data_IF_953739773100
#
_entry.id   IF_953739773100
#
_cell.length_a   1.000
_cell.length_b   1.000
_cell.length_c   1.000
_cell.angle_alpha   90.00
_cell.angle_beta   90.00
_cell.angle_gamma   90.00
#
_symmetry.space_group_name_H-M   'P 1'
#
loop_
_entity.id
_entity.type
_entity.pdbx_description
1 polymer ?
#
# COMPACT_ATOMS: atom_id res chain seq x y z
N UNK A 1 -12.89 -10.69 -21.36
CA UNK A 1 -12.34 -9.48 -21.23
C UNK A 1 -12.09 -8.64 -20.25
N UNK A 2 -10.76 -8.42 -19.44
CA UNK A 2 -11.77 -7.73 -18.15
C UNK A 2 -10.69 -6.24 -18.44
N UNK A 3 -11.53 -5.11 -18.80
CA UNK A 3 -10.85 -3.74 -18.59
C UNK A 3 -10.93 -3.21 -17.49
N UNK A 4 -10.12 -2.35 -16.89
CA UNK A 4 -9.36 -1.55 -15.95
C UNK A 4 -9.53 -0.18 -16.07
N UNK A 5 -9.97 0.75 -15.51
CA UNK A 5 -9.14 2.42 -15.88
C UNK A 5 -7.85 2.47 -15.31
N UNK A 6 -6.96 2.39 -15.85
CA UNK A 6 -5.42 2.62 -15.33
C UNK A 6 -5.23 4.28 -14.92
N UNK A 7 -5.24 4.95 -13.56
CA UNK A 7 -5.00 6.34 -13.45
C UNK A 7 -3.75 6.90 -14.04
N UNK A 8 -2.87 6.24 -14.33
CA UNK A 8 -1.68 6.60 -15.22
C UNK A 8 -0.52 7.42 -13.73
N UNK A 9 -0.35 6.38 -12.65
CA UNK A 9 0.26 7.13 -11.66
C UNK A 9 2.06 6.75 -11.63
N UNK A 10 2.42 7.47 -11.10
CA UNK A 10 4.52 7.24 -11.02
C UNK A 10 4.47 5.79 -10.53
N UNK A 11 5.56 5.26 -10.88
CA UNK A 11 6.08 4.08 -11.10
C UNK A 11 6.35 3.95 -9.08
N UNK A 12 5.32 2.72 -8.78
CA UNK A 12 5.68 2.89 -7.26
C UNK A 12 6.75 3.01 -6.80
N UNK A 13 7.30 3.59 -5.37
CA UNK A 13 8.45 3.50 -4.47
C UNK A 13 8.17 2.65 -3.92
N UNK A 14 9.79 1.73 -3.39
CA UNK A 14 10.04 0.79 -2.09
C UNK A 14 10.65 1.83 -1.35
N UNK A 15 10.52 1.72 -0.18
CA UNK A 15 11.76 2.68 0.29
C UNK A 15 13.21 1.55 0.59
N UNK A 16 14.21 1.97 1.45
CA UNK A 16 15.31 1.57 1.54
C UNK A 16 15.30 0.54 2.73
N UNK A 17 13.85 0.26 4.04
CA UNK A 17 13.73 -0.02 5.10
C UNK A 17 12.49 -0.54 5.00
N UNK A 18 11.74 -0.34 3.81
CA UNK A 18 10.42 -0.92 3.68
C UNK A 18 10.71 -3.00 3.67
N UNK A 19 9.40 -3.12 3.78
CA UNK A 19 9.27 -4.49 3.93
C UNK A 19 7.95 -4.98 3.25
N UNK A 20 8.28 -5.50 1.92
CA UNK A 20 6.99 -6.21 1.33
C UNK A 20 7.01 -7.18 0.90
N UNK A 21 5.50 -7.96 2.03
CA UNK A 21 5.88 -9.84 1.51
C UNK A 21 4.63 -9.84 1.11
N UNK A 22 4.07 -11.38 0.01
CA UNK A 22 3.27 -11.87 -0.44
C UNK A 22 2.28 -10.60 -0.62
N UNK A 23 2.56 -9.58 -1.21
CA UNK A 23 1.14 -8.37 -1.37
C UNK A 23 1.18 -7.68 -2.20
N UNK A 24 0.19 -7.03 -3.40
CA UNK A 24 0.37 -6.58 -4.47
C UNK A 24 0.00 -5.48 -4.24
N UNK A 25 1.00 -4.11 -4.75
CA UNK A 25 0.76 -3.45 -5.42
C UNK A 25 1.12 -2.55 -5.86
N UNK A 26 0.35 -1.18 -6.49
CA UNK A 26 -0.35 -0.33 -7.55
C UNK A 26 0.62 0.88 -7.66
N UNK A 27 0.46 1.84 -9.22
CA UNK A 27 1.01 2.70 -9.29
C UNK A 27 0.60 4.23 -8.16
N UNK A 28 1.83 4.59 -8.33
CA UNK A 28 1.53 5.92 -6.81
C UNK A 28 2.01 5.27 -5.63
N UNK A 29 1.73 4.38 -5.61
CA UNK A 29 2.47 3.71 -4.25
C UNK A 29 3.50 4.69 -3.17
N UNK A 30 3.60 4.75 -2.73
CA UNK A 30 4.81 5.02 -1.48
C UNK A 30 5.00 4.34 0.11
N UNK A 31 6.09 3.30 -0.09
CA UNK A 31 6.15 2.61 0.68
C UNK A 31 7.33 2.79 1.44
N UNK A 32 6.95 2.90 2.87
CA UNK A 32 8.12 3.15 4.10
C UNK A 32 8.49 2.05 4.95
N UNK A 33 7.42 1.73 5.32
CA UNK A 33 7.06 0.71 6.46
C UNK A 33 6.57 -0.78 6.01
N UNK A 34 6.38 -1.61 6.47
CA UNK A 34 6.05 -3.11 6.50
C UNK A 34 4.50 -3.56 6.09
N UNK A 35 4.86 -4.22 5.10
CA UNK A 35 3.42 -4.12 3.83
C UNK A 35 3.44 -6.03 4.27
N UNK A 36 2.47 -6.90 4.59
CA UNK A 36 2.26 -7.92 4.45
C UNK A 36 1.01 -8.59 4.02
N UNK A 37 1.24 -9.36 3.16
CA UNK A 37 -0.35 -10.13 2.81
C UNK A 37 -1.16 -9.17 2.46
N UNK A 38 -1.48 -8.41 1.82
CA UNK A 38 -1.88 -7.29 1.81
C UNK A 38 -2.08 -6.46 0.35
N UNK A 39 -3.18 -6.26 -0.05
CA UNK A 39 -3.60 -5.15 -1.10
C UNK A 39 -3.67 -3.95 -0.93
N UNK A 40 -2.78 -2.86 -2.08
CA UNK A 40 -2.34 -1.76 -2.19
C UNK A 40 -3.09 -0.98 -3.33
N UNK A 41 -4.24 -0.27 -3.43
CA UNK A 41 -4.28 0.42 -4.54
C UNK A 41 -3.55 1.87 -4.93
N UNK A 42 -4.26 2.88 -5.99
CA UNK A 42 -3.30 3.52 -6.32
C UNK A 42 -3.20 4.95 -5.71
N UNK A 43 -2.01 4.69 -5.60
CA UNK A 43 -1.62 6.31 -4.75
C UNK A 43 -1.21 6.07 -3.12
N UNK A 44 -1.59 4.77 -2.65
CA UNK A 44 -1.88 4.55 -0.96
C UNK A 44 -0.08 5.01 -0.98
N UNK A 45 0.37 5.81 0.58
CA UNK A 45 1.35 6.21 1.47
C UNK A 45 1.42 5.25 2.27
N UNK A 46 2.51 4.15 2.75
CA UNK A 46 2.60 3.78 4.52
C UNK A 46 4.07 4.51 4.38
N UNK A 47 3.96 5.33 5.51
CA UNK A 47 5.00 6.09 6.41
C UNK A 47 5.89 5.37 7.19
N UNK A 48 6.89 5.44 7.56
CA UNK A 48 8.05 4.78 8.43
C UNK A 48 7.52 3.71 9.59
N UNK A 49 7.76 3.13 9.89
CA UNK A 49 7.62 2.25 11.01
C UNK A 49 6.15 1.61 10.54
N UNK A 50 5.16 2.45 10.19
CA UNK A 50 3.82 1.99 9.95
C UNK A 50 3.96 0.15 9.48
N UNK A 51 2.92 -0.67 9.89
CA UNK A 51 2.25 -2.15 9.81
C UNK A 51 1.03 -2.40 8.96
N UNK A 52 0.76 -2.99 8.31
CA UNK A 52 0.22 -3.34 7.55
C UNK A 52 0.17 -4.69 7.14
N UNK A 53 -1.05 -5.66 7.40
CA UNK A 53 -1.19 -7.10 7.60
C UNK A 53 -2.52 -7.33 7.09
N UNK A 54 -2.69 -8.46 6.43
CA UNK A 54 -4.07 -8.94 6.06
C UNK A 54 -4.85 -7.99 5.45
N UNK A 55 -4.45 -6.36 5.18
CA UNK A 55 -5.62 -5.42 5.06
C UNK A 55 -5.50 -4.88 3.44
N UNK A 56 -6.87 -4.66 2.84
CA UNK A 56 -6.93 -3.77 1.76
C UNK A 56 -7.34 -2.39 1.97
N UNK A 57 -6.30 -1.65 1.34
CA UNK A 57 -5.76 -0.63 1.01
C UNK A 57 -6.77 0.26 0.12
N UNK A 58 -7.85 1.69 -0.27
CA UNK A 58 -8.36 1.64 -1.61
C UNK A 58 -7.55 2.98 -1.82
N UNK A 59 -7.51 3.48 -2.65
CA UNK A 59 -7.14 4.73 -3.90
C UNK A 59 -6.77 5.77 -2.70
N UNK A 60 -5.66 6.51 -2.48
CA UNK A 60 -5.17 7.60 -1.76
C UNK A 60 -5.46 7.35 -0.22
N UNK A 61 -5.21 6.03 0.09
CA UNK A 61 -5.13 5.77 1.67
C UNK A 61 -3.79 6.28 2.21
N UNK A 62 -3.34 6.65 3.42
CA UNK A 62 -2.74 7.29 4.30
C UNK A 62 -1.86 6.40 5.29
N UNK A 63 -1.39 5.61 5.45
CA UNK A 63 -1.05 4.60 6.91
C UNK A 63 0.06 5.76 7.00
N UNK A 64 -0.72 6.57 8.22
CA UNK A 64 0.68 7.07 9.11
C UNK A 64 1.69 6.00 10.10
N UNK A 65 2.91 7.25 10.34
CA UNK A 65 3.91 6.66 11.25
C UNK A 65 3.51 6.25 12.45
N UNK A 66 4.18 4.95 12.61
CA UNK A 66 3.76 3.81 13.54
C UNK A 66 2.62 3.41 13.71
N UNK A 67 1.67 3.82 12.72
CA UNK A 67 0.10 2.87 12.76
C UNK A 67 0.47 1.83 12.06
N UNK A 68 -0.68 0.74 13.00
CA UNK A 68 -0.92 -0.39 12.80
C UNK A 68 -2.33 -0.95 12.34
N UNK A 69 -2.33 -1.76 11.20
CA UNK A 69 -3.69 -1.73 10.29
C UNK A 69 -3.56 -3.59 10.39
N UNK A 70 -4.31 -4.03 10.96
CA UNK A 70 -4.94 -5.47 10.75
C UNK A 70 -6.37 -6.17 10.42
N UNK A 71 -6.07 -6.85 9.66
CA UNK A 71 -7.46 -7.59 9.15
C UNK A 71 -8.69 -6.41 8.78
N UNK A 72 -8.26 -5.47 7.96
CA UNK A 72 -9.44 -4.26 7.92
C UNK A 72 -9.24 -4.03 6.42
N UNK A 73 -9.99 -2.96 6.32
CA UNK A 73 -10.12 -2.69 4.58
C UNK A 73 -10.21 -1.25 5.02
N UNK A 74 -9.65 -0.30 4.62
CA UNK A 74 -9.91 1.23 4.79
C UNK A 74 -9.71 1.62 3.13
N UNK A 75 -11.01 2.66 3.23
CA UNK A 75 -11.56 3.15 2.15
C UNK A 75 -11.36 4.83 2.09
#
# INVERSE_FOLDING_TARGET
>A
KIYSRNPVLPAQKIGPRAVVQDSLITEGCQIYGRVQHSVLSAGVTVEEGATVEDAVLMDGVVVKAGAVVKRCILA
#
